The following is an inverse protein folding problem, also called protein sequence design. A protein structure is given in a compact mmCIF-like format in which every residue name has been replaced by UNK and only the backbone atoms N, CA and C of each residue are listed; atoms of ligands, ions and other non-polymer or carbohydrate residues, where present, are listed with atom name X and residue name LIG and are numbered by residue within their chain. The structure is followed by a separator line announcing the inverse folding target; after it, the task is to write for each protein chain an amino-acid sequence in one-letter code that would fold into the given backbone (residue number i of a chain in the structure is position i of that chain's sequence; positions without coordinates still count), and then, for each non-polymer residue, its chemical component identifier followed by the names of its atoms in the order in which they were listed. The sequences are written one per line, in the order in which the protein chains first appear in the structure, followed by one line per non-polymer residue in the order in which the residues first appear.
data_IF_599674654030
#
_entry.id   IF_599674654030
#
_cell.length_a   1.000
_cell.length_b   1.000
_cell.length_c   1.000
_cell.angle_alpha   90.00
_cell.angle_beta   90.00
_cell.angle_gamma   90.00
#
_symmetry.space_group_name_H-M   'P 1'
#
loop_
_entity.id
_entity.type
_entity.pdbx_description
1 polymer ?
#
# COMPACT_ATOMS: atom_id res chain seq x y z
N UNK A 1 2.06 -5.55 21.29
CA UNK A 1 2.25 -5.95 19.77
C UNK A 1 3.30 -4.88 19.08
N UNK A 2 4.34 -5.51 18.53
CA UNK A 2 5.16 -4.37 17.68
C UNK A 2 4.39 -3.55 16.53
N UNK A 3 4.39 -2.98 16.89
CA UNK A 3 3.15 -1.80 15.58
C UNK A 3 4.18 -1.64 14.37
N UNK A 4 5.27 -0.99 14.87
CA UNK A 4 6.42 -0.64 13.86
C UNK A 4 6.80 -2.06 13.17
N UNK A 5 6.63 -2.83 13.05
CA UNK A 5 6.76 -4.28 12.50
C UNK A 5 5.54 -4.41 11.33
N UNK A 6 4.48 -4.54 11.99
CA UNK A 6 2.78 -3.70 10.99
C UNK A 6 3.33 -3.09 9.75
N UNK A 7 3.74 -2.23 10.17
CA UNK A 7 3.60 -1.00 8.80
C UNK A 7 4.77 -0.89 8.36
N UNK A 8 5.71 -1.46 8.98
CA UNK A 8 6.88 -1.86 7.69
C UNK A 8 6.38 -3.10 6.77
N UNK A 9 6.19 -3.94 7.56
CA UNK A 9 5.28 -5.44 6.59
C UNK A 9 4.29 -4.59 5.57
N UNK A 10 3.05 -3.57 6.06
CA UNK A 10 2.42 -2.92 4.94
C UNK A 10 3.28 -1.83 3.76
N UNK A 11 4.35 -1.33 4.36
CA UNK A 11 4.75 -0.68 3.14
C UNK A 11 5.43 -1.62 1.99
N UNK A 12 5.91 -2.91 3.03
CA UNK A 12 6.50 -3.39 1.73
C UNK A 12 5.61 -4.42 1.12
N UNK A 13 3.82 -4.80 1.31
CA UNK A 13 3.16 -4.72 1.18
C UNK A 13 2.55 -3.75 -0.48
N UNK A 14 2.41 -2.37 0.26
CA UNK A 14 2.27 -1.24 -0.96
C UNK A 14 3.61 -1.57 -1.84
N UNK A 15 4.54 -1.36 -1.52
CA UNK A 15 5.65 -1.49 -2.84
C UNK A 15 5.62 -2.55 -3.57
N UNK A 16 5.07 -3.58 -2.98
CA UNK A 16 4.93 -5.20 -4.02
C UNK A 16 3.40 -4.80 -4.71
N UNK A 17 3.04 -4.73 -4.53
CA UNK A 17 1.53 -3.67 -5.23
C UNK A 17 1.58 -3.06 -5.80
N UNK A 18 2.24 -1.86 -5.89
CA UNK A 18 2.83 -1.16 -6.84
C UNK A 18 3.64 -1.68 -8.36
N UNK A 19 4.01 -2.43 -7.83
CA UNK A 19 5.35 -3.17 -8.64
C UNK A 19 4.31 -4.24 -9.75
N UNK A 20 4.07 -4.99 -8.99
CA UNK A 20 2.81 -5.70 -9.69
C UNK A 20 1.77 -4.90 -10.12
N UNK A 21 1.08 -3.91 -9.88
CA UNK A 21 0.22 -2.97 -10.92
C UNK A 21 0.94 -2.04 -11.90
N UNK A 22 2.15 -1.21 -11.62
CA UNK A 22 2.68 -0.93 -12.89
C UNK A 22 2.74 -1.69 -14.03
N UNK A 23 3.40 -3.02 -13.90
CA UNK A 23 3.67 -4.42 -15.05
C UNK A 23 2.36 -4.52 -15.70
N UNK A 24 1.36 -4.84 -15.09
CA UNK A 24 -0.09 -5.07 -15.25
C UNK A 24 -0.45 -4.08 -15.90
N UNK A 25 -0.41 -2.46 -15.94
CA UNK A 25 -0.50 -1.42 -16.63
C UNK A 25 -0.05 -1.60 -17.68
N UNK A 26 1.81 -1.40 -17.89
CA UNK A 26 2.63 -1.85 -19.05
C UNK A 26 2.21 -2.88 -19.71
N UNK A 27 1.10 -3.82 -19.42
CA UNK A 27 1.06 -5.25 -20.25
C UNK A 27 -0.63 -4.30 -21.02
N UNK A 28 -1.36 -3.56 -20.52
CA UNK A 28 -2.26 -2.89 -21.05
C UNK A 28 -2.02 -1.82 -21.60
N UNK A 29 -1.02 -1.65 -21.68
CA UNK A 29 -0.54 -0.02 -22.80
C UNK A 29 -0.17 -0.73 -23.90
N UNK A 30 0.46 -1.68 -23.83
CA UNK A 30 0.82 -2.74 -25.22
C UNK A 30 -0.57 -3.06 -26.22
N UNK A 31 -1.32 -3.82 -24.95
CA UNK A 31 -2.66 -4.47 -25.54
C UNK A 31 -3.70 -3.37 -26.17
N UNK A 32 -3.30 -2.40 -25.72
CA UNK A 32 -4.47 -1.28 -26.49
C UNK A 32 -3.86 -0.52 -27.69
N UNK A 33 -2.33 -0.60 -27.39
CA UNK A 33 -1.83 -0.48 -29.02
C UNK A 33 -1.86 -1.46 -29.95
N UNK A 34 -1.73 -2.82 -30.02
CA UNK A 34 -2.43 -3.66 -30.49
C UNK A 34 -3.82 -3.81 -31.04
N UNK A 35 -4.49 -3.30 -29.96
CA UNK A 35 -6.51 -3.21 -30.58
C UNK A 35 -6.30 -2.04 -31.79
N UNK A 36 -5.25 -0.61 -31.43
CA UNK A 36 -5.66 0.62 -32.24
C UNK A 36 -4.58 -0.02 -33.65
N UNK A 37 -3.57 -0.61 -33.60
CA UNK A 37 -3.21 -1.17 -35.06
C UNK A 37 -2.93 -2.72 -35.29
N UNK A 38 -4.50 -3.15 -35.93
CA UNK A 38 -4.53 -3.84 -36.73
C UNK A 38 -3.60 -5.28 -37.39
N UNK A 39 -2.75 -4.57 -37.82
CA UNK A 39 -1.73 -4.86 -38.39
C UNK A 39 -0.57 -5.49 -37.80
N UNK A 40 -0.08 -4.95 -36.37
CA UNK A 40 0.58 -5.46 -35.77
C UNK A 40 0.06 -7.60 -35.07
N UNK A 41 1.51 -8.30 -35.23
CA UNK A 41 1.14 -9.67 -34.53
C UNK A 41 0.19 -9.46 -33.30
N UNK A 42 -0.43 -10.21 -33.26
CA UNK A 42 -1.29 -10.58 -31.45
C UNK A 42 -0.50 -11.52 -30.86
N UNK A 43 0.54 -11.03 -30.78
CA UNK A 43 1.60 -11.87 -29.46
C UNK A 43 1.82 -10.60 -28.31
N UNK A 44 1.42 -11.05 -27.20
CA UNK A 44 1.24 -10.60 -26.02
C UNK A 44 2.48 -11.30 -24.80
N UNK A 45 3.40 -10.91 -24.55
CA UNK A 45 4.38 -11.35 -23.79
C UNK A 45 3.95 -10.46 -21.95
N UNK A 46 3.58 -11.70 -20.87
CA UNK A 46 2.72 -11.20 -20.12
C UNK A 46 3.75 -11.24 -19.10
N UNK A 47 4.52 -10.68 -18.02
CA UNK A 47 5.34 -10.42 -17.30
C UNK A 47 4.76 -10.95 -15.87
N UNK A 48 4.28 -12.45 -15.48
CA UNK A 48 3.60 -12.94 -14.23
C UNK A 48 3.97 -12.77 -13.07
N UNK A 49 5.35 -12.96 -13.38
CA UNK A 49 6.29 -12.47 -11.92
C UNK A 49 6.23 -11.60 -10.34
N UNK A 50 6.13 -10.46 -11.35
CA UNK A 50 5.27 -9.21 -9.94
C UNK A 50 4.09 -9.52 -9.49
N UNK A 51 3.35 -10.34 -10.02
CA UNK A 51 1.77 -10.45 -9.21
C UNK A 51 2.26 -11.51 -8.67
N UNK A 52 2.75 -12.93 -8.98
CA UNK A 52 2.93 -14.41 -8.35
C UNK A 52 3.50 -13.62 -6.90
N UNK A 53 4.80 -12.73 -6.99
CA UNK A 53 5.36 -12.45 -5.98
C UNK A 53 4.50 -11.56 -4.77
N UNK A 54 3.75 -10.78 -5.47
CA UNK A 54 3.09 -9.93 -4.84
C UNK A 54 1.95 -10.60 -3.88
N UNK A 55 1.31 -12.41 -4.66
CA UNK A 55 0.27 -13.03 -4.24
C UNK A 55 1.23 -14.07 -2.77
N UNK A 56 2.17 -14.51 -3.42
CA UNK A 56 3.08 -15.15 -2.11
C UNK A 56 4.32 -14.16 -1.25
N UNK A 57 4.30 -13.26 -1.16
CA UNK A 57 4.61 -12.35 -0.18
C UNK A 57 4.12 -12.18 0.69
N UNK A 58 2.59 -11.37 -0.08
CA UNK A 58 1.35 -11.62 0.39
C UNK A 58 1.05 -11.60 1.67
N UNK A 59 0.93 -13.35 0.62
CA UNK A 59 0.22 -14.67 1.72
C UNK A 59 1.03 -14.82 2.58
N UNK A 60 2.48 -15.21 2.36
CA UNK A 60 3.43 -15.03 3.62
C UNK A 60 3.16 -14.42 4.53
N UNK A 61 3.26 -12.60 4.37
CA UNK A 61 3.65 -11.77 5.34
C UNK A 61 1.78 -12.32 6.03
N UNK A 62 0.56 -12.26 5.28
CA UNK A 62 -0.42 -11.98 6.61
C UNK A 62 -0.68 -13.25 7.38
N UNK A 63 -0.19 -14.95 6.72
CA UNK A 63 -0.31 -16.07 7.51
C UNK A 63 1.13 -15.87 8.82
N UNK A 64 1.90 -15.18 8.52
CA UNK A 64 2.89 -14.94 9.83
C UNK A 64 2.44 -13.78 10.74
N UNK A 65 1.64 -12.83 10.31
CA UNK A 65 1.22 -11.32 11.06
C UNK A 65 -0.18 -12.39 12.12
N UNK A 66 -0.76 -13.40 11.31
CA UNK A 66 -2.34 -14.03 11.77
C UNK A 66 -1.21 -15.21 12.49
N UNK A 67 -0.54 -15.62 12.91
CA UNK A 67 -0.21 -16.83 13.89
C UNK A 67 0.58 -15.70 15.03
N UNK A 68 1.30 -14.80 14.83
CA UNK A 68 2.10 -14.04 16.01
C UNK A 68 0.70 -13.01 16.50
N UNK A 69 -0.37 -13.17 16.11
CA UNK A 69 -1.57 -12.23 16.74
C UNK A 69 -3.09 -13.12 17.06
N UNK A 70 -2.53 -14.50 16.91
CA UNK A 70 -3.53 -15.87 17.05
C UNK A 70 -4.08 -15.64 19.06
N UNK A 71 -2.98 -15.70 19.29
CA UNK A 71 -3.36 -15.23 20.90
C UNK A 71 -4.73 -14.37 21.51
N UNK A 72 -5.36 -13.64 20.63
CA UNK A 72 -6.28 -12.79 20.96
C UNK A 72 -7.93 -13.03 20.98
N UNK A 73 -8.04 -14.58 20.88
CA UNK A 73 -9.24 -14.80 20.31
C UNK A 73 -10.12 -13.74 19.09
N UNK A 74 -9.68 -13.74 18.07
CA UNK A 74 -10.35 -13.23 16.76
C UNK A 74 -11.16 -13.88 15.89
N UNK A 75 -12.57 -13.67 15.71
CA UNK A 75 -13.11 -13.80 14.14
C UNK A 75 -12.28 -13.38 12.88
N UNK A 76 -11.96 -14.33 11.90
CA UNK A 76 -11.39 -14.00 10.58
C UNK A 76 -12.07 -12.93 10.00
N UNK A 77 -13.31 -12.04 10.08
CA UNK A 77 -13.94 -11.24 9.71
C UNK A 77 -13.03 -9.82 10.20
N UNK A 78 -12.47 -9.74 11.57
CA UNK A 78 -12.32 -9.03 12.53
C UNK A 78 -10.70 -8.89 11.33
N UNK A 79 -9.70 -9.60 11.36
CA UNK A 79 -8.41 -9.82 10.82
C UNK A 79 -8.60 -9.09 9.71
N UNK A 80 -9.73 -9.25 8.71
CA UNK A 80 -9.97 -9.18 7.37
C UNK A 80 -9.55 -7.66 7.39
N UNK A 81 -10.99 -7.07 7.72
CA UNK A 81 -11.28 -5.97 7.63
C UNK A 81 -10.75 -4.25 8.83
N UNK A 82 -10.06 -5.00 9.82
CA UNK A 82 -9.15 -4.28 10.88
C UNK A 82 -7.98 -4.58 10.86
N UNK A 83 -7.26 -3.47 10.44
CA UNK A 83 -5.72 -3.61 10.86
C UNK A 83 -5.72 -3.39 11.90
N UNK A 84 -4.28 -4.59 12.42
CA UNK A 84 -3.71 -5.46 13.48
C UNK A 84 -3.40 -4.00 14.75
N UNK A 85 -3.13 -3.25 13.73
CA UNK A 85 -2.75 -1.83 14.57
C UNK A 85 -3.40 -1.00 14.96
N UNK A 86 -4.63 -1.33 15.09
CA UNK A 86 -5.84 -0.75 15.61
C UNK A 86 -6.54 -1.33 16.97
N UNK A 87 -6.02 -2.45 16.70
CA UNK A 87 -6.49 -3.73 18.13
C UNK A 87 -5.88 -3.23 19.11
N UNK A 88 -6.96 -2.54 19.98
CA UNK A 88 -6.13 -2.28 21.49
C UNK A 88 -6.59 -3.05 22.65
N UNK A 89 -5.63 -3.40 23.13
CA UNK A 89 -6.02 -4.09 24.50
C UNK A 89 -6.11 -2.85 26.10
N UNK A 90 -5.55 -2.06 25.95
CA UNK A 90 -5.55 -1.28 26.85
C UNK A 90 -6.05 0.16 26.63
N UNK A 91 -6.77 1.19 28.34
CA UNK A 91 -6.98 2.49 27.58
C UNK A 91 -6.04 3.12 27.37
N UNK A 92 -4.82 2.67 27.30
CA UNK A 92 -3.39 3.59 27.29
C UNK A 92 -3.47 3.69 25.51
N UNK A 93 -3.55 2.42 24.89
CA UNK A 93 -3.34 1.66 23.52
C UNK A 93 -4.62 2.75 22.79
N UNK A 94 -5.59 3.23 23.65
CA UNK A 94 -6.49 3.49 23.01
C UNK A 94 -6.13 4.66 22.64
N UNK A 95 -5.97 5.40 23.76
CA UNK A 95 -5.46 6.87 23.24
C UNK A 95 -4.40 6.93 22.54
N UNK A 96 -3.35 6.30 22.39
CA UNK A 96 -2.48 6.43 21.52
C UNK A 96 -2.70 6.13 20.56
N UNK A 97 -3.62 5.23 20.08
CA UNK A 97 -4.08 4.88 18.86
C UNK A 97 -5.23 6.06 18.61
N UNK A 98 -6.16 6.74 19.38
CA UNK A 98 -6.61 7.82 18.42
C UNK A 98 -6.09 8.79 18.38
N UNK A 99 -4.68 9.52 18.79
CA UNK A 99 -4.25 10.39 18.50
C UNK A 99 -3.30 10.13 17.37
N UNK A 100 -2.89 8.79 17.09
CA UNK A 100 -2.23 8.19 15.40
C UNK A 100 -2.62 8.46 14.17
N UNK A 101 -4.32 8.20 14.56
CA UNK A 101 -5.03 7.87 13.39
C UNK A 101 -5.56 9.74 13.13
N UNK A 102 -5.42 10.45 14.25
CA UNK A 102 -6.19 11.75 14.35
C UNK A 102 -4.66 12.51 13.28
N UNK A 103 -3.78 12.32 13.61
CA UNK A 103 -2.61 12.71 13.09
C UNK A 103 -2.57 12.16 11.09
N UNK A 104 -2.72 10.43 11.31
CA UNK A 104 -2.75 9.78 10.13
C UNK A 104 -3.72 10.92 8.69
N UNK A 105 -4.67 11.33 9.37
CA UNK A 105 -5.88 12.01 8.93
C UNK A 105 -5.49 13.22 8.69
N UNK A 106 -5.49 13.97 9.48
CA UNK A 106 -4.80 15.10 9.40
C UNK A 106 -3.38 15.53 8.03
N UNK A 107 -2.69 14.35 8.30
CA UNK A 107 -1.41 14.28 7.00
C UNK A 107 -2.04 14.15 5.52
N UNK A 108 -3.38 13.40 5.54
CA UNK A 108 -3.98 13.28 3.79
C UNK A 108 -4.28 14.88 3.50
N UNK A 109 -4.77 15.39 4.78
CA UNK A 109 -5.18 16.76 3.88
C UNK A 109 -4.44 17.47 3.37
N UNK A 110 -2.60 17.18 3.57
CA UNK A 110 -1.19 18.19 3.29
C UNK A 110 -1.11 16.86 2.04
N UNK A 111 -1.31 15.47 2.00
CA UNK A 111 -0.70 14.72 1.02
C UNK A 111 -1.39 14.90 -0.07
N UNK A 112 -2.91 15.13 0.41
CA UNK A 112 -3.65 14.75 -1.22
C UNK A 112 -3.63 16.18 -2.03
N UNK A 113 -3.09 17.25 -1.85
CA UNK A 113 -2.89 18.35 -2.64
C UNK A 113 -1.77 18.20 -3.58
N UNK A 114 -0.23 17.74 -2.28
CA UNK A 114 0.80 17.83 -3.05
C UNK A 114 0.92 16.64 -4.09
N UNK A 115 0.60 15.11 -3.75
CA UNK A 115 0.64 14.70 -4.67
C UNK A 115 -0.35 14.76 -6.31
N UNK A 116 -1.63 15.18 -6.05
CA UNK A 116 -1.99 16.24 -6.93
C UNK A 116 -1.41 16.79 -7.89
N UNK A 117 -0.53 18.06 -7.07
CA UNK A 117 0.13 18.77 -7.73
C UNK A 117 1.77 18.09 -8.51
N UNK A 118 2.22 16.71 -8.25
CA UNK A 118 3.51 16.21 -8.55
C UNK A 118 2.56 15.11 -10.27
N UNK A 119 1.35 15.33 -10.08
CA UNK A 119 0.53 14.72 -11.18
C UNK A 119 0.69 15.55 -12.20
N UNK A 120 1.15 17.37 -12.21
CA UNK A 120 1.25 18.13 -13.45
C UNK A 120 2.56 17.41 -14.05
N UNK A 121 3.59 16.61 -12.97
CA UNK A 121 4.64 16.31 -14.14
C UNK A 121 4.70 15.41 -15.41
N UNK A 122 3.34 14.05 -14.76
CA UNK A 122 3.27 13.56 -16.22
C UNK A 122 3.05 13.87 -17.08
N UNK A 123 2.63 14.53 -18.08
CA UNK A 123 2.42 15.20 -19.16
C UNK A 123 4.00 14.72 -19.64
N UNK A 124 4.89 14.92 -18.90
CA UNK A 124 6.51 15.17 -19.33
C UNK A 124 7.34 14.11 -19.49
N UNK A 125 6.71 12.91 -18.55
CA UNK A 125 7.38 12.03 -17.77
C UNK A 125 6.75 10.80 -19.01
N UNK A 126 5.42 10.89 -19.27
CA UNK A 126 4.43 9.54 -19.82
C UNK A 126 5.23 8.91 -20.54
N UNK A 127 5.87 8.98 -21.61
CA UNK A 127 6.74 8.01 -22.51
C UNK A 127 7.63 7.48 -21.96
N UNK A 128 8.70 7.95 -20.83
CA UNK A 128 9.93 7.25 -20.05
C UNK A 128 8.97 6.51 -19.15
N UNK A 129 7.81 6.77 -18.47
CA UNK A 129 7.45 6.14 -16.85
C UNK A 129 6.15 6.21 -17.12
N UNK A 130 5.21 5.37 -17.91
CA UNK A 130 4.00 5.74 -18.13
C UNK A 130 2.90 5.60 -17.01
N UNK A 131 3.66 4.26 -15.89
CA UNK A 131 3.12 3.55 -14.59
C UNK A 131 3.00 5.03 -13.90
N UNK A 132 3.62 5.71 -13.69
CA UNK A 132 4.25 7.31 -13.26
C UNK A 132 2.86 7.40 -11.94
N UNK A 133 1.36 7.49 -12.44
CA UNK A 133 0.58 8.05 -11.66
C UNK A 133 0.45 6.67 -10.65
N UNK A 134 0.63 5.32 -11.15
CA UNK A 134 0.40 4.82 -9.90
C UNK A 134 1.16 4.91 -9.09
N UNK A 135 2.52 4.86 -8.82
CA UNK A 135 3.57 5.10 -7.92
C UNK A 135 3.11 6.41 -6.83
N UNK A 136 2.30 7.53 -7.86
CA UNK A 136 2.14 8.89 -6.92
C UNK A 136 1.11 8.38 -6.20
N UNK A 137 0.34 7.73 -6.48
CA UNK A 137 -1.56 7.34 -5.76
C UNK A 137 -0.64 6.96 -4.39
N UNK A 138 0.64 5.69 -4.53
CA UNK A 138 0.75 4.84 -3.45
C UNK A 138 1.24 5.76 -2.67
N UNK A 139 1.83 6.89 -2.86
CA UNK A 139 2.47 7.67 -1.96
C UNK A 139 1.40 7.72 -0.61
N UNK A 140 0.00 7.83 -0.93
CA UNK A 140 -1.04 8.67 -0.17
C UNK A 140 -1.33 7.67 1.08
N UNK A 141 -1.54 6.09 0.99
CA UNK A 141 -1.64 5.05 2.15
C UNK A 141 -0.25 4.86 2.62
N UNK A 142 0.94 5.44 1.68
CA UNK A 142 2.36 5.39 2.42
C UNK A 142 2.73 6.61 3.84
N UNK A 143 2.00 7.64 3.58
CA UNK A 143 2.19 8.79 4.18
C UNK A 143 1.15 8.66 4.99
N UNK A 144 0.03 7.94 5.14
CA UNK A 144 -0.78 7.56 6.15
C UNK A 144 -0.10 6.80 7.40
N UNK A 145 0.86 5.70 6.40
CA UNK A 145 0.75 4.73 7.35
C UNK A 145 2.22 5.42 8.23
N UNK A 146 3.24 6.07 7.44
CA UNK A 146 3.93 6.47 8.28
C UNK A 146 3.65 7.89 9.63
N UNK A 147 2.71 8.48 8.92
CA UNK A 147 2.18 9.51 9.91
C UNK A 147 1.55 8.90 11.15
N UNK A 148 0.81 7.23 11.22
CA UNK A 148 1.05 6.86 12.12
C UNK A 148 1.61 6.56 13.22
N UNK A 149 2.81 5.85 12.04
CA UNK A 149 3.91 5.15 12.95
C UNK A 149 4.32 5.96 14.10
N UNK A 150 5.02 7.11 13.26
CA UNK A 150 5.62 8.30 13.88
C UNK A 150 5.21 8.84 15.02
N UNK A 151 3.77 9.03 14.72
CA UNK A 151 3.00 9.25 16.32
C UNK A 151 3.05 8.26 17.06
N UNK A 152 2.47 7.07 16.54
CA UNK A 152 2.77 5.86 17.49
C UNK A 152 3.71 5.53 18.66
N UNK A 153 4.70 5.86 17.98
CA UNK A 153 6.22 6.06 18.24
C UNK A 153 6.62 6.70 19.53
N UNK A 154 6.10 7.97 19.27
CA UNK A 154 6.38 9.18 20.07
C UNK A 154 5.54 9.40 21.60
N UNK A 155 4.35 8.77 21.34
CA UNK A 155 3.09 8.51 22.27
C UNK A 155 3.73 7.54 22.87
N UNK A 156 4.18 6.24 22.59
CA UNK A 156 4.26 5.53 23.48
C UNK A 156 5.76 5.60 24.35
N UNK A 157 6.71 6.36 24.09
CA UNK A 157 7.83 7.01 25.00
C UNK A 157 7.04 7.84 26.41
N UNK A 158 6.14 8.33 25.80
CA UNK A 158 5.37 9.51 27.27
C UNK A 158 5.07 8.21 28.33
#
# INVERSE_FOLDING_TARGET
MNVIRNIIASIVLIALFGWAMSILYLTYVNFAEIIKNPELPMEMEIQLIPIILFIVIGGLITVFLFKINKKKHYSWRKILFLPTELEEADEREQQITAQACRSSYISMWIAAPIVTALLFIYPFISESMPYYPIIIILLLPTIQLISYGVTWKRESRI
#
